data_IF_784443662536
#
_entry.id   IF_784443662536
#
_cell.length_a   1.000
_cell.length_b   1.000
_cell.length_c   1.000
_cell.angle_alpha   90.00
_cell.angle_beta   90.00
_cell.angle_gamma   90.00
#
_symmetry.space_group_name_H-M   'P 1'
#
loop_
_entity.id
_entity.type
_entity.pdbx_description
1 polymer ?
#
# COMPACT_ATOMS: atom_id res chain seq x y z
N UNK A 1 -11.07 8.41 14.31
CA UNK A 1 -11.69 8.73 12.67
C UNK A 1 -11.56 7.73 11.77
N UNK A 2 -12.69 8.14 10.88
CA UNK A 2 -13.52 6.92 10.33
C UNK A 2 -12.36 7.10 9.40
N UNK A 3 -11.48 5.70 8.29
CA UNK A 3 -11.01 5.48 7.51
C UNK A 3 -11.38 5.87 6.10
N UNK A 4 -10.58 7.23 5.28
CA UNK A 4 -10.94 7.78 4.03
C UNK A 4 -11.15 6.90 2.66
N UNK A 5 -10.36 6.06 2.89
CA UNK A 5 -10.49 4.40 2.05
C UNK A 5 -9.84 3.49 2.63
N UNK A 6 -10.23 1.82 2.15
CA UNK A 6 -9.61 0.87 2.72
C UNK A 6 -9.18 -0.37 1.35
N UNK A 7 -8.30 -1.23 1.79
CA UNK A 7 -8.09 -2.10 0.23
C UNK A 7 -7.95 -3.51 1.57
N UNK A 8 -8.83 -4.40 0.56
CA UNK A 8 -9.05 -5.56 1.51
C UNK A 8 -7.68 -6.57 0.67
N UNK A 9 -7.45 -8.03 1.80
CA UNK A 9 -6.03 -8.98 1.48
C UNK A 9 -7.27 -9.83 0.47
N UNK A 10 -6.48 -9.07 -0.95
CA UNK A 10 -7.03 -9.77 -1.88
C UNK A 10 -6.78 -11.78 -1.97
N UNK A 11 -5.85 -12.19 -1.13
CA UNK A 11 -5.88 -13.60 -1.15
C UNK A 11 -7.64 -14.08 -0.17
N UNK A 12 -7.95 -13.28 0.76
CA UNK A 12 -8.90 -13.53 1.84
C UNK A 12 -10.04 -12.99 1.00
N UNK A 13 -9.91 -12.07 0.21
CA UNK A 13 -11.14 -11.40 -0.33
C UNK A 13 -11.61 -10.06 0.31
N UNK A 14 -12.62 -9.55 0.28
CA UNK A 14 -13.67 -8.85 0.88
C UNK A 14 -14.67 -10.00 1.78
N UNK A 15 -14.87 -9.37 2.68
CA UNK A 15 -15.98 -10.65 3.97
C UNK A 15 -17.40 -10.09 3.04
N UNK A 16 -17.72 -11.55 2.47
CA UNK A 16 -18.68 -11.23 1.25
C UNK A 16 -20.10 -12.04 2.15
N UNK A 17 -21.07 -11.78 2.26
CA UNK A 17 -22.17 -11.64 2.74
C UNK A 17 -22.57 -12.49 4.56
N UNK A 18 -21.72 -12.12 5.02
CA UNK A 18 -21.86 -12.40 6.48
C UNK A 18 -22.32 -11.20 7.64
N UNK A 19 -22.54 -10.31 7.14
CA UNK A 19 -22.96 -8.54 7.39
C UNK A 19 -24.08 -8.19 6.45
N UNK A 20 -25.07 -8.10 6.74
CA UNK A 20 -25.90 -7.93 5.75
C UNK A 20 -26.52 -6.45 5.88
N UNK A 21 -26.10 -6.07 7.34
CA UNK A 21 -26.11 -4.88 8.09
C UNK A 21 -25.74 -3.75 8.22
N UNK A 22 -24.09 -3.95 7.85
CA UNK A 22 -23.36 -3.04 8.05
C UNK A 22 -22.78 -2.68 6.76
N UNK A 23 -22.45 -0.88 6.95
CA UNK A 23 -21.77 -0.59 5.44
C UNK A 23 -20.31 -0.90 5.54
N UNK A 24 -20.00 -1.06 4.68
CA UNK A 24 -18.83 -1.94 4.22
C UNK A 24 -17.06 -0.60 4.89
N UNK A 25 -17.82 0.26 4.92
CA UNK A 25 -16.40 1.05 5.73
C UNK A 25 -16.45 0.38 7.30
N UNK A 26 -17.77 0.03 7.89
CA UNK A 26 -18.00 -0.48 9.10
C UNK A 26 -17.19 -2.14 9.36
N UNK A 27 -17.02 -2.55 8.25
CA UNK A 27 -16.53 -3.63 8.32
C UNK A 27 -15.08 -3.46 8.26
N UNK A 28 -14.40 -2.84 7.46
CA UNK A 28 -13.00 -2.37 7.41
C UNK A 28 -12.62 -2.19 8.38
N UNK A 29 -13.44 -0.90 9.18
CA UNK A 29 -13.02 -0.90 10.18
C UNK A 29 -12.58 -1.71 11.69
N UNK A 30 -13.12 -2.81 11.57
CA UNK A 30 -13.70 -3.77 12.47
C UNK A 30 -12.69 -5.07 11.87
N UNK A 31 -11.82 -5.05 10.96
CA UNK A 31 -11.75 -6.48 10.45
C UNK A 31 -10.13 -6.62 11.09
N UNK A 32 -9.69 -7.63 11.48
CA UNK A 32 -7.71 -7.61 11.71
C UNK A 32 -7.19 -7.33 10.37
N UNK A 33 -6.09 -6.27 10.55
CA UNK A 33 -5.33 -6.04 10.51
C UNK A 33 -4.40 -6.60 9.41
N UNK A 34 -4.81 -7.89 9.57
CA UNK A 34 -3.96 -9.12 8.64
C UNK A 34 -5.22 -9.28 7.12
N UNK A 35 -6.32 -8.78 7.16
CA UNK A 35 -7.38 -8.89 6.27
C UNK A 35 -7.66 -7.13 5.56
N UNK A 36 -7.41 -6.40 5.69
CA UNK A 36 -7.77 -4.82 5.51
C UNK A 36 -6.18 -4.04 5.52
N UNK A 37 -6.20 -2.74 4.97
CA UNK A 37 -5.44 -1.90 4.70
C UNK A 37 -6.14 -0.46 4.87
N UNK A 38 -5.92 0.18 5.95
CA UNK A 38 -6.70 1.39 5.96
C UNK A 38 -6.11 2.69 5.69
N UNK A 39 -6.58 3.96 5.46
CA UNK A 39 -6.07 5.16 5.59
C UNK A 39 -5.02 5.45 6.50
N UNK A 40 -6.05 5.33 7.62
CA UNK A 40 -5.48 5.28 8.96
C UNK A 40 -4.43 4.83 9.76
N UNK A 41 -3.73 3.60 8.81
CA UNK A 41 -2.67 3.16 9.03
C UNK A 41 -1.36 3.60 8.95
N UNK A 42 -1.44 4.73 8.18
CA UNK A 42 -0.70 5.85 7.84
C UNK A 42 -0.46 7.27 8.17
N UNK A 43 0.25 7.36 9.05
CA UNK A 43 0.70 8.14 10.17
C UNK A 43 0.84 9.51 9.51
N UNK A 44 1.77 9.25 8.58
CA UNK A 44 2.80 10.34 7.16
C UNK A 44 1.61 10.87 6.59
N UNK A 45 1.62 12.01 6.31
CA UNK A 45 -0.18 12.84 5.82
C UNK A 45 0.56 12.34 4.25
N UNK A 46 2.00 12.50 3.86
CA UNK A 46 2.42 12.23 2.54
C UNK A 46 2.46 10.85 1.54
N UNK A 47 2.73 10.27 2.62
CA UNK A 47 2.59 8.48 1.99
C UNK A 47 0.87 8.10 2.31
N UNK A 48 0.11 8.85 3.31
CA UNK A 48 -1.27 8.58 3.08
C UNK A 48 -2.32 9.04 1.83
N UNK A 49 -1.51 10.10 1.40
CA UNK A 49 -2.11 10.61 -0.16
C UNK A 49 -1.28 9.87 -0.94
N UNK A 50 -0.25 9.42 -1.18
CA UNK A 50 0.68 8.45 -2.16
C UNK A 50 -0.35 7.15 -1.73
N UNK A 51 -0.45 6.62 -0.82
CA UNK A 51 -1.53 5.27 -0.60
C UNK A 51 -2.47 5.42 -1.14
N UNK A 52 -3.42 6.55 -0.64
CA UNK A 52 -4.68 7.07 -1.57
C UNK A 52 -4.88 7.27 -2.96
N UNK A 53 -3.73 7.63 -3.57
CA UNK A 53 -3.30 7.82 -5.09
C UNK A 53 -3.09 6.42 -5.90
N UNK A 54 -2.62 5.51 -5.59
CA UNK A 54 -2.48 4.28 -5.81
C UNK A 54 -3.58 3.42 -6.08
N UNK A 55 -4.06 3.48 -5.08
CA UNK A 55 -5.13 2.81 -4.55
C UNK A 55 -6.91 3.58 -5.69
N UNK A 56 -6.23 4.55 -5.62
CA UNK A 56 -7.63 5.13 -6.18
C UNK A 56 -7.35 4.64 -7.88
N UNK A 57 -5.78 4.48 -8.17
CA UNK A 57 -5.32 4.27 -9.53
C UNK A 57 -5.68 2.89 -9.83
N UNK A 58 -5.19 1.50 -8.93
CA UNK A 58 -5.61 0.64 -8.99
C UNK A 58 -7.38 0.33 -9.32
N UNK A 59 -7.64 1.00 -8.72
CA UNK A 59 -9.53 1.10 -9.03
C UNK A 59 -9.71 1.67 -10.31
N UNK A 60 -9.34 2.23 -10.93
CA UNK A 60 -9.65 2.56 -12.75
C UNK A 60 -8.79 1.56 -13.48
N UNK A 61 -7.78 0.90 -13.14
CA UNK A 61 -6.90 -0.37 -14.03
C UNK A 61 -8.28 -1.01 -14.60
N UNK A 62 -8.69 -1.18 -16.04
CA UNK A 62 -9.15 -2.06 -16.76
C UNK A 62 -8.18 -3.34 -17.32
N UNK A 63 -8.67 -4.28 -17.44
CA UNK A 63 -8.13 -5.54 -18.75
C UNK A 63 -8.22 -6.77 -18.37
N UNK A 64 -7.19 -8.02 -18.25
CA UNK A 64 -7.56 -8.90 -18.44
C UNK A 64 -8.02 -9.07 -16.58
N UNK A 65 -9.13 -9.54 -15.59
CA UNK A 65 -9.14 -9.98 -14.53
C UNK A 65 -7.75 -10.46 -14.00
N UNK A 66 -7.17 -11.65 -14.35
CA UNK A 66 -6.48 -12.56 -13.84
C UNK A 66 -5.16 -11.50 -13.39
N UNK A 67 -4.46 -10.68 -14.56
CA UNK A 67 -3.61 -9.93 -13.98
C UNK A 67 -4.37 -8.81 -13.43
N UNK A 68 -5.11 -7.98 -13.81
CA UNK A 68 -5.24 -7.06 -12.63
C UNK A 68 -5.64 -7.73 -11.46
N UNK A 69 -5.90 -8.97 -10.77
CA UNK A 69 -5.76 -9.68 -9.60
C UNK A 69 -4.15 -9.50 -9.18
N UNK A 70 -3.33 -10.43 -10.00
CA UNK A 70 -1.66 -9.87 -9.07
C UNK A 70 -1.09 -8.41 -9.56
N UNK A 71 -1.60 -7.20 -10.04
CA UNK A 71 -1.54 -6.23 -9.64
C UNK A 71 -1.96 -5.46 -8.46
N UNK A 72 -2.59 -5.49 -7.96
CA UNK A 72 -4.03 -5.80 -6.87
C UNK A 72 -3.43 -6.46 -5.73
N UNK A 73 -2.47 -7.82 -6.07
CA UNK A 73 -1.65 -8.73 -5.08
C UNK A 73 -0.51 -8.03 -4.44
N UNK A 74 -0.09 -7.09 -5.81
CA UNK A 74 1.73 -6.38 -5.44
C UNK A 74 1.04 -4.97 -4.64
N UNK A 75 0.15 -4.53 -5.51
CA UNK A 75 -0.37 -3.09 -4.39
C UNK A 75 -0.33 -3.46 -2.74
N UNK A 76 -1.02 -4.47 -2.35
CA UNK A 76 -1.83 -5.27 -1.21
C UNK A 76 -0.31 -5.40 -0.46
N UNK A 77 0.39 -5.58 -0.73
CA UNK A 77 1.91 -5.87 -0.31
C UNK A 77 2.41 -5.44 -0.10
N UNK A 78 3.15 -3.96 -0.94
CA UNK A 78 3.17 -2.80 -0.64
C UNK A 78 2.88 -1.89 0.17
N UNK A 79 1.41 -1.66 -0.33
CA UNK A 79 1.05 -0.92 1.32
C UNK A 79 1.24 -1.86 2.94
N UNK A 80 0.87 -3.22 3.18
CA UNK A 80 1.53 -3.75 4.49
C UNK A 80 2.55 -3.60 4.46
N UNK A 81 3.99 -3.87 4.18
CA UNK A 81 5.18 -2.85 3.96
C UNK A 81 5.39 -1.75 4.56
N UNK A 82 4.24 -0.81 3.91
CA UNK A 82 4.94 0.76 4.27
C UNK A 82 4.27 0.88 5.53
N UNK A 83 2.84 0.31 6.06
CA UNK A 83 2.00 0.43 7.16
C UNK A 83 3.05 -0.63 8.29
N UNK A 84 3.75 -1.38 8.07
CA UNK A 84 4.49 -2.12 8.64
C UNK A 84 6.34 -0.89 9.02
N UNK A 85 6.56 -0.32 8.34
CA UNK A 85 7.53 0.35 8.37
C UNK A 85 7.13 2.08 9.19
N UNK A 86 5.97 1.52 9.60
CA UNK A 86 5.44 3.25 10.13
C UNK A 86 6.30 3.50 11.62
N UNK A 87 6.51 2.46 12.51
CA UNK A 87 6.89 2.53 13.67
C UNK A 87 8.18 2.45 13.74
N UNK A 88 9.08 2.39 12.74
CA UNK A 88 10.66 2.45 12.70
C UNK A 88 10.85 4.13 12.12
N UNK A 89 9.78 4.62 11.32
CA UNK A 89 10.00 6.23 10.83
C UNK A 89 9.83 7.42 11.90
N UNK A 90 8.54 6.74 12.96
CA UNK A 90 8.13 7.37 13.97
C UNK A 90 9.24 7.32 14.85
N UNK A 91 9.84 6.49 15.07
CA UNK A 91 11.33 6.20 15.86
C UNK A 91 12.71 6.79 15.12
N UNK A 92 12.34 6.82 14.22
CA UNK A 92 13.33 7.89 13.31
C UNK A 92 13.49 9.20 13.50
N UNK A 93 11.90 10.03 12.70
CA UNK A 93 11.88 11.12 13.33
C UNK A 93 11.69 11.93 14.48
N UNK A 94 11.25 11.01 15.66
CA UNK A 94 11.39 11.47 17.09
C UNK A 94 13.17 11.53 17.97
N UNK A 95 13.65 10.72 16.77
CA UNK A 95 15.19 11.01 17.87
C UNK A 95 15.85 11.92 17.73
N UNK A 96 16.42 11.68 18.95
CA UNK A 96 16.91 12.97 19.41
C UNK A 96 18.46 12.38 18.51
N UNK A 97 19.44 13.35 17.96
CA UNK A 97 20.73 13.63 17.65
C UNK A 97 21.72 13.19 18.67
N UNK A 98 22.78 12.57 18.61
CA UNK A 98 23.31 11.67 19.46
C UNK A 98 25.09 11.52 18.52
N UNK A 99 26.19 11.83 19.25
CA UNK A 99 27.04 11.24 18.21
C UNK A 99 27.75 9.95 18.02
N UNK A 100 27.60 8.92 17.13
CA UNK A 100 27.51 7.79 16.88
C UNK A 100 26.44 7.43 16.37
N UNK A 101 25.10 7.73 16.46
CA UNK A 101 24.01 7.76 15.87
C UNK A 101 24.20 7.33 14.07
N UNK A 102 24.39 8.02 13.89
CA UNK A 102 24.27 7.94 12.12
C UNK A 102 24.71 6.90 11.93
N UNK A 103 25.99 5.86 11.88
CA UNK A 103 25.84 4.64 11.60
C UNK A 103 24.86 3.54 11.77
N UNK A 104 24.25 3.51 13.22
CA UNK A 104 23.22 2.74 13.78
C UNK A 104 21.84 3.10 12.90
N UNK A 105 22.23 4.61 12.32
CA UNK A 105 20.11 4.31 11.83
C UNK A 105 20.34 4.70 9.77
N UNK A 106 21.94 4.63 9.21
CA UNK A 106 21.99 4.69 7.86
C UNK A 106 21.20 3.34 7.86
N UNK A 107 21.61 1.89 7.67
CA UNK A 107 21.21 0.71 7.49
C UNK A 107 19.37 0.86 7.05
N UNK A 108 18.59 1.07 8.62
CA UNK A 108 17.12 1.49 8.55
C UNK A 108 16.69 2.23 7.44
N UNK A 109 17.31 3.81 7.63
CA UNK A 109 16.94 4.79 6.80
C UNK A 109 17.26 4.40 5.31
N UNK A 110 18.51 3.62 4.85
CA UNK A 110 18.30 2.59 3.23
C UNK A 110 17.73 2.01 3.00
N UNK A 111 17.00 1.19 4.16
CA UNK A 111 15.37 0.60 4.02
C UNK A 111 14.75 0.69 3.34
N UNK A 112 13.83 2.20 4.19
CA UNK A 112 13.09 2.76 4.29
C UNK A 112 12.96 3.64 2.77
N UNK A 113 14.31 4.16 2.23
CA UNK A 113 14.30 4.98 0.74
C UNK A 113 14.29 3.99 0.18
N UNK A 114 14.47 2.54 0.25
CA UNK A 114 14.63 1.28 -1.25
C UNK A 114 13.09 1.26 -0.90
N UNK A 115 12.59 0.95 -0.11
CA UNK A 115 10.32 0.55 -0.20
C UNK A 115 10.10 1.46 -0.42
N UNK A 116 10.68 2.73 -0.17
CA UNK A 116 9.69 4.07 -0.59
C UNK A 116 9.69 4.36 -2.54
N UNK A 117 11.14 3.84 -2.98
CA UNK A 117 11.34 3.70 -4.45
C UNK A 117 10.81 2.68 -5.38
N UNK A 118 10.31 1.80 -4.40
CA UNK A 118 10.10 0.58 -5.20
C UNK A 118 8.32 1.00 -4.86
N UNK A 119 8.13 1.37 -4.00
CA UNK A 119 6.29 1.84 -3.87
C UNK A 119 5.93 2.92 -4.95
N UNK A 120 6.75 3.88 -5.11
CA UNK A 120 7.05 5.13 -5.65
C UNK A 120 6.70 4.43 -7.72
N UNK A 121 7.87 3.69 -8.05
CA UNK A 121 7.81 2.78 -9.33
C UNK A 121 6.89 1.67 -9.36
N UNK A 122 6.18 1.30 -8.66
CA UNK A 122 4.83 0.63 -8.55
C UNK A 122 3.90 1.06 -9.07
N UNK A 123 3.62 2.63 -8.31
CA UNK A 123 2.67 3.65 -8.47
C UNK A 123 2.74 4.46 -9.76
N UNK A 124 4.11 4.45 -10.10
CA UNK A 124 4.10 5.24 -11.32
C UNK A 124 3.96 4.31 -12.88
N UNK A 125 4.44 3.22 -12.55
CA UNK A 125 3.81 1.80 -13.59
C UNK A 125 1.75 1.90 -13.54
N UNK A 126 1.52 1.80 -12.47
CA UNK A 126 -0.03 2.13 -12.17
C UNK A 126 -0.87 2.99 -12.79
N UNK A 127 -0.04 4.63 -13.02
CA UNK A 127 -0.57 5.53 -13.67
C UNK A 127 -0.33 5.33 -15.12
N UNK A 128 0.76 4.86 -15.66
CA UNK A 128 1.02 4.08 -17.28
C UNK A 128 -0.47 3.28 -17.35
N UNK A 129 -0.41 2.13 -16.45
CA UNK A 129 -1.04 1.45 -16.94
C UNK A 129 -3.04 1.45 -17.25
N UNK A 130 -3.55 2.80 -16.18
CA UNK A 130 -4.44 3.52 -16.45
C UNK A 130 -4.58 3.93 -17.51
N UNK A 131 -3.35 4.54 -18.02
CA UNK A 131 -3.50 5.41 -19.40
C UNK A 131 -3.75 4.70 -20.74
N UNK A 132 -2.85 3.30 -20.50
CA UNK A 132 -2.68 2.66 -21.92
C UNK A 132 -2.92 0.78 -21.12
N UNK A 133 -3.68 0.59 -20.42
CA UNK A 133 -3.93 -1.06 -20.28
C UNK A 133 -3.77 -2.62 -21.06
N UNK A 134 -2.18 -2.37 -21.81
CA UNK A 134 -2.19 -3.29 -22.57
C UNK A 134 -1.81 -4.52 -21.98
N UNK A 135 -2.03 -5.80 -22.17
CA UNK A 135 -1.47 -6.76 -21.87
C UNK A 135 -0.68 -7.22 -21.75
N UNK A 136 0.97 -6.41 -21.96
CA UNK A 136 2.32 -6.11 -21.50
C UNK A 136 2.46 -5.40 -20.43
N UNK A 137 1.85 -4.26 -20.55
CA UNK A 137 1.90 -2.93 -19.12
C UNK A 137 1.27 -4.11 -18.08
N UNK A 138 0.69 -4.82 -18.11
CA UNK A 138 -0.23 -5.19 -17.08
C UNK A 138 0.63 -6.38 -16.44
N UNK A 139 1.58 -6.98 -17.33
CA UNK A 139 2.47 -8.25 -16.90
C UNK A 139 4.01 -7.64 -16.58
N UNK A 140 4.57 -6.39 -16.56
CA UNK A 140 5.30 -5.59 -16.37
C UNK A 140 5.17 -5.43 -15.05
N UNK A 141 3.71 -4.42 -15.14
CA UNK A 141 3.21 -3.58 -13.77
C UNK A 141 3.59 -4.92 -12.75
N UNK A 142 2.54 -5.71 -13.02
CA UNK A 142 2.43 -7.08 -11.74
C UNK A 142 4.47 -7.84 -11.61
N UNK A 143 5.26 -7.69 -12.40
CA UNK A 143 6.36 -8.29 -12.47
C UNK A 143 7.65 -7.29 -11.56
N UNK A 144 7.29 -5.86 -11.42
CA UNK A 144 7.88 -4.91 -10.55
C UNK A 144 7.96 -5.91 -9.04
N UNK A 145 8.96 -6.82 -9.00
CA UNK A 145 8.92 -7.77 -7.55
C UNK A 145 10.26 -7.15 -7.43
N UNK A 146 11.30 -5.92 -7.41
CA UNK A 146 12.40 -6.22 -6.97
C UNK A 146 12.73 -4.36 -6.55
#
# INVERSE_FOLDING_TARGET
MTPTWWMWNPATGAPARRFRFRSEAALARSAPDTDVVRSGDFTCPVQRRRAAAARSDLLAVTGDPARVALVERRLWTLLVALRRSQPLRDALATAVPKPGRAALVAEPSRELAELDRRFDRFAAALRVLVADPTPEQLRHTAALSD
#
